data_IF_686293163249
#
_entry.id   IF_686293163249
#
_cell.length_a   1.000
_cell.length_b   1.000
_cell.length_c   1.000
_cell.angle_alpha   90.00
_cell.angle_beta   90.00
_cell.angle_gamma   90.00
#
_symmetry.space_group_name_H-M   'P 1'
#
loop_
_entity.id
_entity.type
_entity.pdbx_description
1 polymer ?
#
# COMPACT_ATOMS: atom_id res chain seq x y z
N UNK A 1 9.34 -36.43 1.60
CA UNK A 1 9.80 -34.99 2.33
C UNK A 1 8.89 -34.91 3.69
N UNK A 2 9.95 -34.55 4.76
CA UNK A 2 8.70 -34.47 6.43
C UNK A 2 8.36 -32.74 6.25
N UNK A 3 6.58 -32.96 6.69
CA UNK A 3 5.82 -32.02 6.03
C UNK A 3 6.25 -31.03 7.04
N UNK A 4 6.97 -31.38 8.08
CA UNK A 4 7.25 -30.52 9.51
C UNK A 4 8.29 -29.53 8.90
N UNK A 5 9.39 -30.43 9.00
CA UNK A 5 10.80 -29.64 8.93
C UNK A 5 11.82 -29.76 7.16
N UNK A 6 10.45 -29.72 6.49
CA UNK A 6 10.98 -29.61 4.89
C UNK A 6 11.88 -30.34 4.53
N UNK A 7 12.52 -31.26 5.08
CA UNK A 7 13.39 -32.49 4.76
C UNK A 7 13.31 -32.88 3.61
N UNK A 8 14.09 -33.81 2.97
CA UNK A 8 14.15 -34.91 1.95
C UNK A 8 15.01 -35.93 2.35
N UNK A 9 14.73 -36.74 1.86
CA UNK A 9 15.18 -38.75 2.14
C UNK A 9 16.88 -38.22 1.78
N UNK A 10 17.41 -37.27 1.25
CA UNK A 10 18.62 -36.64 1.26
C UNK A 10 18.65 -35.93 2.47
N UNK A 11 19.88 -36.09 3.76
CA UNK A 11 19.60 -35.44 4.89
C UNK A 11 20.29 -34.10 4.88
N UNK A 12 21.12 -33.68 3.57
CA UNK A 12 21.36 -32.33 3.57
C UNK A 12 20.69 -31.15 2.86
N UNK A 13 19.40 -31.78 2.35
CA UNK A 13 18.39 -31.44 1.22
C UNK A 13 17.28 -31.44 2.04
N UNK A 14 16.72 -30.04 1.85
CA UNK A 14 15.34 -29.02 2.18
C UNK A 14 14.76 -28.66 0.82
N UNK A 15 13.12 -29.09 0.58
CA UNK A 15 12.56 -28.61 -0.17
C UNK A 15 11.40 -27.42 0.52
N UNK A 16 11.20 -26.71 -0.49
CA UNK A 16 9.87 -25.59 -0.02
C UNK A 16 9.04 -24.88 -0.98
N UNK A 17 8.18 -24.59 -0.66
CA UNK A 17 7.58 -23.73 -1.89
C UNK A 17 6.64 -24.21 -3.10
N UNK A 18 6.66 -24.24 -4.21
CA UNK A 18 6.02 -24.50 -5.09
C UNK A 18 5.72 -25.80 -5.70
N UNK A 19 7.03 -26.46 -5.10
CA UNK A 19 7.91 -27.87 -5.83
C UNK A 19 7.34 -28.78 -5.21
N UNK A 20 6.89 -28.53 -3.96
CA UNK A 20 6.54 -29.09 -2.90
C UNK A 20 5.16 -29.16 -2.35
N UNK A 21 4.30 -28.13 -2.40
CA UNK A 21 2.93 -28.15 -1.53
C UNK A 21 2.09 -27.70 -3.63
N UNK A 22 2.30 -27.64 -4.52
CA UNK A 22 2.16 -26.85 -5.50
C UNK A 22 1.87 -26.00 -5.79
N UNK A 23 0.99 -25.45 -6.47
CA UNK A 23 0.63 -23.59 -6.80
C UNK A 23 -0.30 -23.60 -5.62
N UNK A 24 0.33 -22.47 -4.87
CA UNK A 24 0.08 -21.80 -3.29
C UNK A 24 -0.32 -20.28 -3.38
N UNK A 25 -0.54 -19.57 -2.63
CA UNK A 25 -0.74 -18.55 -2.39
C UNK A 25 0.63 -17.76 -1.96
N UNK A 26 1.20 -16.50 -2.42
CA UNK A 26 2.54 -15.89 -2.30
C UNK A 26 2.84 -16.12 -0.79
N UNK A 27 2.10 -16.19 -0.21
CA UNK A 27 2.47 -15.84 1.81
C UNK A 27 3.10 -17.53 2.25
N UNK A 28 2.33 -17.99 1.72
CA UNK A 28 2.25 -19.68 1.95
C UNK A 28 3.78 -20.15 1.40
N UNK A 29 3.96 -19.64 0.36
CA UNK A 29 5.79 -20.06 -0.42
C UNK A 29 6.15 -19.41 0.03
N UNK A 30 6.35 -18.05 0.73
CA UNK A 30 7.34 -17.36 1.34
C UNK A 30 7.58 -17.89 2.96
N UNK A 31 6.38 -18.08 3.21
CA UNK A 31 6.45 -19.11 4.73
C UNK A 31 7.30 -20.43 4.85
N UNK A 32 7.07 -21.46 3.68
CA UNK A 32 7.70 -22.63 3.69
C UNK A 32 8.79 -22.04 3.16
N UNK A 33 9.41 -21.26 2.54
CA UNK A 33 11.20 -20.88 2.20
C UNK A 33 11.49 -20.14 3.60
N UNK A 34 11.04 -19.65 4.41
CA UNK A 34 11.64 -19.48 5.50
C UNK A 34 11.60 -20.13 6.67
N UNK A 35 10.68 -20.75 6.80
CA UNK A 35 10.56 -22.79 7.59
C UNK A 35 12.05 -23.48 6.93
N UNK A 36 12.20 -23.36 5.74
CA UNK A 36 13.62 -24.29 5.41
C UNK A 36 14.92 -23.27 5.47
N UNK A 37 14.88 -22.64 5.01
CA UNK A 37 15.89 -21.60 5.68
C UNK A 37 15.83 -21.92 7.17
N UNK A 38 15.17 -21.75 8.32
CA UNK A 38 15.06 -22.05 9.56
C UNK A 38 15.61 -23.76 9.90
N UNK A 39 15.27 -24.43 9.24
CA UNK A 39 15.66 -25.97 9.71
C UNK A 39 16.72 -25.67 8.68
N UNK A 40 17.48 -25.37 7.77
CA UNK A 40 18.93 -25.50 7.01
C UNK A 40 19.61 -24.90 8.14
N UNK A 41 19.15 -24.02 9.28
CA UNK A 41 20.06 -23.20 9.95
C UNK A 41 20.18 -24.31 11.10
N UNK A 42 19.32 -25.30 11.47
CA UNK A 42 19.40 -25.77 12.43
C UNK A 42 19.98 -27.09 12.26
N UNK A 43 19.83 -27.51 11.07
CA UNK A 43 20.77 -28.61 10.77
C UNK A 43 22.12 -28.16 10.44
N UNK A 44 22.36 -27.15 9.98
CA UNK A 44 24.23 -26.95 9.62
C UNK A 44 24.30 -26.48 11.13
N UNK A 45 23.22 -25.80 12.28
CA UNK A 45 24.18 -26.00 13.63
C UNK A 45 23.91 -27.37 14.71
N UNK A 46 23.02 -28.64 13.68
CA UNK A 46 23.08 -29.59 14.89
C UNK A 46 22.15 -29.66 16.00
N UNK A 47 21.55 -28.64 16.13
CA UNK A 47 20.13 -28.16 16.35
C UNK A 47 19.00 -29.11 16.21
N UNK A 48 18.17 -29.48 17.13
CA UNK A 48 16.85 -29.92 16.43
C UNK A 48 15.78 -29.71 15.31
N UNK A 49 15.11 -30.49 14.71
CA UNK A 49 14.03 -30.13 13.51
C UNK A 49 13.26 -30.25 14.10
N UNK A 50 12.61 -29.67 14.00
CA UNK A 50 11.29 -30.17 14.20
C UNK A 50 9.96 -28.51 14.40
N UNK A 51 10.03 -27.57 15.18
CA UNK A 51 9.35 -26.46 15.56
C UNK A 51 10.43 -25.15 15.12
N UNK A 52 9.65 -24.48 14.28
CA UNK A 52 9.56 -23.13 14.03
C UNK A 52 8.87 -22.08 14.74
N UNK A 53 9.21 -21.46 15.49
CA UNK A 53 8.37 -20.76 16.66
C UNK A 53 7.77 -19.43 16.22
N UNK A 54 8.05 -18.81 15.38
CA UNK A 54 7.72 -17.88 14.50
C UNK A 54 6.31 -17.79 13.73
N UNK A 55 5.77 -19.29 12.98
CA UNK A 55 5.09 -19.71 12.37
C UNK A 55 4.25 -20.82 13.08
N UNK A 56 4.65 -21.51 13.94
CA UNK A 56 4.28 -22.70 14.40
C UNK A 56 3.64 -22.37 16.23
N UNK A 57 3.56 -20.90 16.54
CA UNK A 57 2.95 -20.95 17.31
C UNK A 57 1.55 -20.13 16.80
N UNK A 58 0.53 -20.36 17.12
CA UNK A 58 -0.86 -19.07 17.01
C UNK A 58 -1.15 -18.16 18.48
N UNK A 59 -0.66 -17.27 17.75
CA UNK A 59 -0.93 -15.77 19.14
C UNK A 59 -2.31 -16.51 19.85
N UNK A 60 -2.46 -16.37 21.08
CA UNK A 60 -3.22 -16.62 22.04
C UNK A 60 -4.92 -15.73 21.77
N UNK A 61 -5.95 -16.80 21.33
CA UNK A 61 -7.20 -15.84 20.74
C UNK A 61 -8.03 -15.91 22.75
N UNK A 62 -8.56 -14.59 22.66
CA UNK A 62 -8.92 -14.36 23.76
C UNK A 62 -10.23 -14.99 23.98
N UNK A 63 -11.09 -15.50 24.65
CA UNK A 63 -12.67 -16.66 24.50
C UNK A 63 -13.35 -15.18 24.69
N UNK A 64 -14.68 -15.45 23.48
CA UNK A 64 -15.70 -14.89 23.49
C UNK A 64 -16.07 -14.49 23.87
N UNK A 65 -16.83 -15.97 25.07
CA UNK A 65 -17.70 -15.27 25.70
C UNK A 65 -17.35 -14.83 27.02
N UNK A 66 -16.00 -14.84 27.14
CA UNK A 66 -15.40 -13.88 28.16
C UNK A 66 -15.17 -12.52 28.11
N UNK A 67 -15.01 -11.89 26.88
CA UNK A 67 -15.00 -10.70 26.48
C UNK A 67 -16.60 -10.03 26.43
N UNK A 68 -17.47 -10.88 26.31
CA UNK A 68 -18.95 -10.50 26.29
C UNK A 68 -19.38 -10.41 27.73
N UNK A 69 -18.49 -11.02 28.61
CA UNK A 69 -19.01 -11.07 29.85
C UNK A 69 -18.48 -9.51 30.90
N UNK A 70 -17.36 -9.26 30.38
CA UNK A 70 -16.90 -7.80 31.14
C UNK A 70 -17.44 -6.88 31.05
N UNK A 71 -18.83 -6.71 30.26
CA UNK A 71 -19.77 -5.54 30.01
C UNK A 71 -20.91 -5.59 31.35
N UNK A 72 -20.43 -4.68 32.34
CA UNK A 72 -21.66 -4.81 33.13
C UNK A 72 -22.65 -3.43 33.31
N UNK A 73 -22.13 -2.30 32.91
CA UNK A 73 -22.86 -1.21 33.23
C UNK A 73 -22.19 -0.43 31.94
N UNK A 74 -22.90 0.52 31.06
CA UNK A 74 -22.27 1.65 30.50
C UNK A 74 -22.14 3.25 31.54
N UNK A 75 -20.84 3.72 31.12
CA UNK A 75 -20.43 5.09 31.37
C UNK A 75 -20.56 6.07 30.26
N UNK A 76 -21.93 6.84 30.10
CA UNK A 76 -22.31 7.41 28.99
C UNK A 76 -21.47 8.80 29.97
N UNK A 77 -21.07 9.28 28.89
CA UNK A 77 -20.17 11.09 28.86
C UNK A 77 -21.49 12.02 28.14
N UNK A 78 -22.10 12.70 28.90
CA UNK A 78 -22.88 13.63 28.15
C UNK A 78 -22.39 14.30 27.36
N UNK A 79 -23.02 15.03 26.51
CA UNK A 79 -22.40 16.28 25.42
C UNK A 79 -21.76 16.92 26.03
N UNK A 80 -20.90 18.23 25.74
CA UNK A 80 -20.76 19.22 26.32
C UNK A 80 -22.33 20.66 25.63
N UNK A 81 -23.11 21.09 26.14
CA UNK A 81 -24.16 21.79 25.54
C UNK A 81 -23.38 23.32 26.18
N UNK A 82 -23.00 23.92 24.71
CA UNK A 82 -22.66 25.15 24.69
C UNK A 82 -24.07 26.12 25.47
N UNK A 83 -24.24 26.93 26.83
CA UNK A 83 -25.53 27.71 26.22
C UNK A 83 -25.64 28.76 25.70
N UNK A 84 -26.50 28.28 24.66
CA UNK A 84 -26.70 29.30 23.71
C UNK A 84 -27.80 30.20 23.99
N UNK A 85 -28.05 31.37 24.71
CA UNK A 85 -28.89 32.23 25.02
C UNK A 85 -29.17 32.95 23.66
N UNK A 86 -30.30 32.80 23.08
CA UNK A 86 -31.18 33.30 22.04
C UNK A 86 -31.72 34.80 22.50
N UNK A 87 -31.33 36.14 21.77
CA UNK A 87 -32.30 36.95 22.35
C UNK A 87 -33.41 37.52 21.04
N UNK A 88 -35.08 37.22 21.89
CA UNK A 88 -35.49 37.65 20.65
C UNK A 88 -35.46 39.09 19.75
N UNK A 89 -35.34 40.00 20.53
CA UNK A 89 -34.46 41.38 19.87
C UNK A 89 -33.02 41.87 20.12
N UNK A 90 -32.12 41.62 18.95
CA UNK A 90 -30.98 42.04 19.24
C UNK A 90 -30.45 43.41 19.08
N UNK A 91 -29.92 44.26 20.05
CA UNK A 91 -30.04 45.76 20.08
C UNK A 91 -28.16 45.81 19.78
N UNK A 92 -27.34 44.90 19.39
CA UNK A 92 -26.08 44.94 19.72
C UNK A 92 -25.48 43.82 18.88
N UNK A 93 -23.66 43.42 19.23
CA UNK A 93 -23.30 43.03 18.66
C UNK A 93 -22.79 41.73 20.03
N UNK A 94 -23.53 41.55 21.27
CA UNK A 94 -22.94 40.61 22.13
C UNK A 94 -23.04 39.14 22.04
N UNK A 95 -22.00 38.42 22.28
CA UNK A 95 -21.75 36.91 21.90
C UNK A 95 -22.93 36.49 22.51
N UNK A 96 -23.54 35.80 21.65
CA UNK A 96 -24.73 34.71 21.97
C UNK A 96 -24.34 33.67 22.39
N UNK A 97 -23.64 33.02 22.39
CA UNK A 97 -22.49 31.71 22.40
C UNK A 97 -21.55 31.64 23.15
N UNK A 98 -21.15 31.85 24.39
CA UNK A 98 -19.96 31.86 25.22
C UNK A 98 -18.68 30.68 24.62
N UNK A 99 -17.80 31.61 24.66
CA UNK A 99 -16.57 30.29 24.12
C UNK A 99 -16.24 29.35 25.59
N UNK A 100 -16.27 27.94 24.91
CA UNK A 100 -16.41 27.14 25.96
C UNK A 100 -15.03 27.03 26.74
N UNK A 101 -14.27 26.95 27.84
CA UNK A 101 -13.92 26.91 28.75
C UNK A 101 -12.88 26.13 28.33
N UNK A 102 -11.07 25.92 28.69
CA UNK A 102 -10.56 25.25 27.97
C UNK A 102 -10.50 23.98 28.04
N UNK A 103 -11.32 23.32 29.50
CA UNK A 103 -11.40 22.47 30.22
C UNK A 103 -12.86 21.86 29.28
N UNK A 104 -13.72 22.37 28.99
CA UNK A 104 -14.98 22.23 27.83
C UNK A 104 -14.64 22.11 26.45
N UNK A 105 -13.59 22.72 26.08
CA UNK A 105 -13.20 22.48 24.67
C UNK A 105 -12.02 21.10 24.75
N UNK A 106 -11.55 20.67 25.41
CA UNK A 106 -10.39 19.54 25.91
C UNK A 106 -11.15 18.35 26.15
N UNK A 107 -12.70 18.61 26.85
CA UNK A 107 -13.62 17.19 27.09
C UNK A 107 -14.61 16.94 25.46
N UNK A 108 -14.90 18.24 24.93
CA UNK A 108 -15.44 18.02 23.60
C UNK A 108 -14.86 17.23 22.43
N UNK A 109 -13.66 17.87 22.03
CA UNK A 109 -12.35 17.47 21.46
C UNK A 109 -12.10 16.39 21.28
N UNK A 110 -12.03 16.13 22.81
CA UNK A 110 -11.67 14.52 23.19
C UNK A 110 -12.75 13.23 22.58
N UNK A 111 -13.94 13.72 22.55
CA UNK A 111 -15.06 12.89 21.40
C UNK A 111 -14.55 12.08 20.23
N UNK A 112 -13.61 12.30 19.47
CA UNK A 112 -13.57 12.29 18.27
C UNK A 112 -12.50 10.50 17.94
N UNK A 113 -13.01 10.00 17.30
CA UNK A 113 -12.75 8.88 16.81
C UNK A 113 -12.94 9.44 15.23
N UNK A 114 -11.69 9.64 14.41
CA UNK A 114 -11.65 10.54 13.15
C UNK A 114 -12.61 10.77 13.16
N UNK A 115 -12.70 12.56 13.37
CA UNK A 115 -13.62 13.63 13.56
C UNK A 115 -13.84 13.85 12.15
N UNK A 116 -13.30 13.20 10.92
CA UNK A 116 -13.85 14.04 9.58
C UNK A 116 -15.23 13.20 8.95
N UNK A 117 -15.69 12.64 9.19
CA UNK A 117 -17.09 11.80 9.07
C UNK A 117 -17.89 11.67 10.29
N UNK A 118 -17.58 10.90 11.48
CA UNK A 118 -18.39 10.67 12.65
C UNK A 118 -19.15 12.36 13.39
N UNK A 119 -20.52 12.11 13.52
CA UNK A 119 -21.57 12.63 14.04
C UNK A 119 -21.31 12.49 15.64
N UNK A 120 -20.76 11.97 15.89
CA UNK A 120 -21.08 11.19 17.76
C UNK A 120 -22.21 10.75 18.41
N UNK A 121 -23.05 10.11 17.45
CA UNK A 121 -24.15 9.66 17.78
C UNK A 121 -24.37 8.66 18.48
N UNK A 122 -22.64 8.23 18.67
CA UNK A 122 -22.73 7.07 20.21
C UNK A 122 -23.69 5.69 19.22
N UNK A 123 -24.49 5.77 18.51
CA UNK A 123 -24.85 4.06 18.19
C UNK A 123 -23.85 3.15 17.54
N UNK A 124 -22.75 3.66 17.44
CA UNK A 124 -21.29 2.44 17.34
C UNK A 124 -21.26 1.88 18.73
N UNK A 125 -20.75 2.83 19.40
CA UNK A 125 -20.46 2.54 21.15
C UNK A 125 -21.96 1.20 21.15
N UNK A 126 -23.17 1.93 21.30
CA UNK A 126 -24.23 0.94 21.64
C UNK A 126 -24.27 -0.45 21.05
N UNK A 127 -24.01 -0.32 19.78
CA UNK A 127 -24.04 -1.90 19.11
C UNK A 127 -22.88 -2.56 19.33
N UNK A 128 -21.70 -2.27 19.79
CA UNK A 128 -20.32 -2.67 20.01
C UNK A 128 -20.29 -3.64 21.31
N UNK A 129 -20.24 -5.16 21.15
CA UNK A 129 -20.59 -5.61 22.14
C UNK A 129 -19.34 -6.12 23.30
N UNK A 130 -18.09 -5.68 22.17
CA UNK A 130 -17.11 -6.12 23.05
C UNK A 130 -16.51 -4.81 23.50
N UNK A 131 -17.12 -3.44 23.50
CA UNK A 131 -16.57 -2.09 24.50
C UNK A 131 -15.17 -1.46 24.07
N UNK A 132 -15.08 -1.86 22.24
CA UNK A 132 -13.71 -1.89 22.24
C UNK A 132 -14.12 0.21 21.73
N UNK A 133 -14.71 0.43 21.44
CA UNK A 133 -14.86 2.08 20.53
C UNK A 133 -14.80 3.31 22.66
N UNK A 134 -13.83 3.60 22.77
CA UNK A 134 -13.49 4.40 23.28
C UNK A 134 -12.98 5.71 22.65
N UNK A 135 -13.86 6.72 23.06
CA UNK A 135 -13.80 8.28 22.49
C UNK A 135 -12.67 9.35 23.33
N UNK A 136 -12.44 8.66 24.49
CA UNK A 136 -11.52 9.14 25.58
C UNK A 136 -9.82 8.50 25.05
N UNK A 137 -10.09 7.83 24.28
CA UNK A 137 -8.51 7.84 24.29
C UNK A 137 -7.68 8.61 23.10
N UNK A 138 -6.20 9.22 23.66
CA UNK A 138 -5.45 9.91 23.28
C UNK A 138 -4.17 9.40 22.87
N UNK A 139 -3.60 10.16 21.89
CA UNK A 139 -2.41 9.63 21.67
C UNK A 139 -1.53 9.68 23.09
N UNK A 140 -0.87 8.28 22.71
CA UNK A 140 -0.05 7.78 23.79
C UNK A 140 1.38 7.83 22.71
N UNK A 141 2.83 9.10 23.28
CA UNK A 141 3.94 8.92 22.89
C UNK A 141 4.54 8.00 23.87
N UNK A 142 5.17 6.83 23.35
CA UNK A 142 6.17 5.99 23.81
C UNK A 142 7.84 6.44 23.28
N UNK A 143 8.64 6.30 24.43
CA UNK A 143 10.32 6.23 24.29
C UNK A 143 10.74 4.95 24.07
N UNK A 144 11.01 4.77 22.74
CA UNK A 144 11.19 2.88 22.63
C UNK A 144 13.20 2.82 22.54
N UNK A 145 13.91 2.50 22.96
CA UNK A 145 15.27 1.83 22.83
C UNK A 145 15.43 0.87 21.73
N UNK A 146 15.78 1.35 20.68
CA UNK A 146 15.89 0.32 19.39
C UNK A 146 17.54 0.26 19.14
N UNK A 147 18.07 -1.12 18.68
CA UNK A 147 19.72 -0.91 17.98
C UNK A 147 20.05 -0.79 16.67
N UNK A 148 18.32 -1.01 15.92
CA UNK A 148 18.21 -0.35 14.60
C UNK A 148 17.07 -0.25 14.16
N UNK A 149 17.16 0.54 12.81
CA UNK A 149 15.70 1.01 12.34
C UNK A 149 15.50 0.88 10.67
N UNK A 150 14.61 0.05 10.35
CA UNK A 150 14.41 0.23 9.23
C UNK A 150 13.16 0.79 8.39
N UNK A 151 14.01 2.16 7.56
CA UNK A 151 12.29 2.41 7.21
C UNK A 151 11.93 1.99 5.97
N UNK A 152 10.27 1.81 5.95
CA UNK A 152 10.25 1.12 5.05
C UNK A 152 8.39 2.20 4.97
N UNK A 153 8.62 2.59 4.72
CA UNK A 153 7.74 3.73 4.81
C UNK A 153 6.52 3.99 2.94
N UNK A 154 7.32 2.76 2.15
CA UNK A 154 6.37 3.29 1.00
C UNK A 154 6.62 3.93 -0.43
N UNK A 155 5.80 4.06 -0.40
CA UNK A 155 5.07 5.03 -1.69
C UNK A 155 4.16 6.16 -1.98
N UNK A 156 4.08 7.20 -2.91
CA UNK A 156 3.00 7.72 -3.19
C UNK A 156 2.32 7.50 -4.68
N UNK A 157 1.47 7.49 -4.95
CA UNK A 157 0.67 7.44 -6.03
C UNK A 157 0.87 8.82 -6.88
N UNK A 158 1.17 8.69 -8.40
CA UNK A 158 1.44 9.91 -8.71
C UNK A 158 -0.64 10.60 -8.71
N UNK A 159 -0.43 11.69 -8.39
CA UNK A 159 -1.40 12.18 -8.81
C UNK A 159 -2.37 12.73 -9.95
N UNK A 160 -3.08 12.01 -10.68
CA UNK A 160 -3.75 11.64 -11.82
C UNK A 160 -4.32 12.85 -12.24
N UNK A 161 -5.08 13.79 -11.17
CA UNK A 161 -5.37 15.90 -11.84
C UNK A 161 -4.34 16.65 -12.34
N UNK A 162 -2.97 16.34 -12.03
CA UNK A 162 -1.83 16.51 -12.50
C UNK A 162 -1.57 16.56 -14.06
N UNK A 163 -2.09 15.45 -14.96
CA UNK A 163 -2.47 15.37 -16.34
C UNK A 163 -3.92 16.08 -16.75
N UNK A 164 -4.53 17.22 -16.65
CA UNK A 164 -5.96 17.75 -16.88
C UNK A 164 -5.75 17.31 -18.36
N UNK A 165 -5.09 16.86 -19.32
CA UNK A 165 -5.22 16.48 -20.37
C UNK A 165 -6.40 15.15 -20.68
N UNK A 166 -6.07 14.57 -19.80
CA UNK A 166 -6.88 13.01 -19.58
C UNK A 166 -8.39 13.14 -18.26
N UNK A 167 -8.23 14.29 -18.31
CA UNK A 167 -9.37 14.46 -17.33
C UNK A 167 -10.00 13.70 -16.27
N UNK A 168 -9.25 13.42 -15.93
CA UNK A 168 -8.99 12.62 -13.74
C UNK A 168 -10.09 13.98 -13.01
N UNK A 169 -10.99 13.54 -12.35
CA UNK A 169 -11.69 14.26 -11.75
C UNK A 169 -12.72 15.41 -12.03
N UNK A 170 -12.33 15.36 -13.24
CA UNK A 170 -13.51 16.15 -13.80
C UNK A 170 -14.32 15.03 -15.35
N UNK A 171 -13.78 14.43 -15.74
CA UNK A 171 -14.88 12.97 -16.57
C UNK A 171 -15.14 11.75 -15.40
N UNK A 172 -16.49 12.08 -14.94
CA UNK A 172 -16.46 10.47 -14.30
C UNK A 172 -16.08 9.24 -14.37
N UNK A 173 -16.07 9.06 -15.80
CA UNK A 173 -16.01 7.48 -16.38
C UNK A 173 -14.30 7.47 -16.59
N UNK A 174 -13.64 8.54 -16.30
CA UNK A 174 -11.73 8.46 -15.85
C UNK A 174 -11.40 8.12 -14.46
N UNK A 175 -10.90 6.56 -14.25
CA UNK A 175 -10.59 6.42 -13.09
C UNK A 175 -8.99 6.07 -12.73
N UNK A 176 -8.18 5.69 -12.04
CA UNK A 176 -7.01 5.47 -11.81
C UNK A 176 -7.07 3.90 -11.79
N UNK A 177 -5.81 3.48 -12.26
CA UNK A 177 -5.73 1.47 -12.10
C UNK A 177 -5.66 1.29 -10.34
N UNK A 178 -5.35 2.01 -9.68
CA UNK A 178 -6.43 1.88 -8.22
C UNK A 178 -7.97 1.34 -7.65
N UNK A 179 -8.02 2.70 -8.62
CA UNK A 179 -10.19 2.19 -8.28
C UNK A 179 -10.55 1.17 -9.30
N UNK A 180 -9.75 0.63 -10.13
CA UNK A 180 -10.26 -0.55 -10.80
C UNK A 180 -9.89 -1.81 -10.18
N UNK A 181 -8.75 -1.64 -9.39
CA UNK A 181 -8.58 -2.99 -8.81
C UNK A 181 -9.63 -2.85 -7.41
N UNK A 182 -9.99 -1.96 -6.93
CA UNK A 182 -11.09 -1.68 -5.91
C UNK A 182 -12.58 -2.64 -6.45
N UNK A 183 -12.55 -2.17 -7.95
CA UNK A 183 -14.25 -2.38 -8.33
C UNK A 183 -13.50 -4.57 -9.22
N UNK A 184 -12.55 -4.78 -9.35
CA UNK A 184 -11.98 -6.34 -9.51
C UNK A 184 -12.20 -7.25 -8.34
N UNK A 185 -11.59 -6.32 -7.43
CA UNK A 185 -11.07 -7.24 -5.60
C UNK A 185 -12.49 -7.93 -5.51
N UNK A 186 -11.93 -9.32 -4.92
CA UNK A 186 -13.58 -9.74 -4.18
C UNK A 186 -14.39 -8.98 -3.30
N UNK A 187 -13.87 -8.20 -2.80
CA UNK A 187 -14.33 -7.45 -1.90
C UNK A 187 -15.03 -6.14 -2.04
N UNK A 188 -15.29 -6.43 -3.77
CA UNK A 188 -15.53 -5.01 -4.23
C UNK A 188 -16.84 -4.62 -3.82
N UNK A 189 -17.10 -3.08 -3.73
CA UNK A 189 -18.24 -2.38 -3.68
C UNK A 189 -19.83 -3.20 -4.58
N UNK A 190 -19.63 -3.41 -5.84
CA UNK A 190 -20.59 -3.62 -6.20
C UNK A 190 -19.91 -4.98 -6.68
N UNK A 191 -21.23 -5.82 -7.06
CA UNK A 191 -20.96 -7.15 -8.01
C UNK A 191 -20.62 -7.21 -9.38
N UNK A 192 -19.90 -6.56 -9.71
CA UNK A 192 -19.50 -6.32 -11.23
C UNK A 192 -18.63 -4.79 -11.39
N UNK A 193 -18.45 -4.97 -12.67
CA UNK A 193 -17.83 -3.08 -12.92
C UNK A 193 -18.57 -2.50 -13.84
N UNK A 194 -18.56 -1.25 -12.95
CA UNK A 194 -19.89 -0.11 -13.51
C UNK A 194 -18.69 1.20 -13.62
N UNK A 195 -19.11 1.51 -14.51
CA UNK A 195 -18.83 2.67 -14.84
C UNK A 195 -19.03 4.01 -13.44
N UNK A 196 -18.59 5.02 -13.03
CA UNK A 196 -19.23 5.94 -12.10
C UNK A 196 -19.97 6.96 -12.20
N UNK A 197 -19.84 6.83 -13.67
CA UNK A 197 -20.81 8.25 -14.44
C UNK A 197 -22.05 7.95 -13.84
N UNK A 198 -22.61 6.63 -14.72
CA UNK A 198 -24.24 6.31 -14.97
C UNK A 198 -24.10 5.17 -14.59
N UNK A 199 -23.35 3.97 -13.83
CA UNK A 199 -23.74 3.10 -12.97
C UNK A 199 -23.72 2.01 -14.16
N UNK A 200 -23.30 2.10 -15.33
CA UNK A 200 -23.55 0.55 -16.61
C UNK A 200 -22.56 0.00 -16.31
N UNK A 201 -22.76 -0.91 -17.38
CA UNK A 201 -21.64 -2.50 -17.42
C UNK A 201 -20.45 -1.43 -18.71
N UNK A 202 -19.34 -1.11 -18.60
CA UNK A 202 -18.56 -0.84 -19.97
C UNK A 202 -18.41 -1.91 -20.87
N UNK A 203 -18.44 -1.97 -22.05
CA UNK A 203 -18.54 -2.93 -22.84
C UNK A 203 -16.96 -2.66 -23.92
N UNK A 204 -16.70 -1.32 -23.63
CA UNK A 204 -15.47 -0.43 -24.44
C UNK A 204 -14.09 -0.04 -23.03
N UNK A 205 -13.27 -1.17 -22.74
CA UNK A 205 -12.14 -0.60 -21.44
C UNK A 205 -11.14 0.31 -22.24
N UNK A 206 -10.33 1.57 -21.93
CA UNK A 206 -8.67 1.85 -22.48
C UNK A 206 -8.13 2.07 -20.78
N UNK A 207 -6.52 1.65 -21.48
CA UNK A 207 -5.76 1.55 -20.62
C UNK A 207 -4.66 2.65 -20.66
N UNK A 208 -4.92 3.76 -20.21
CA UNK A 208 -3.48 4.28 -20.44
C UNK A 208 -2.05 4.39 -20.07
N UNK A 209 -0.97 3.41 -20.27
CA UNK A 209 0.03 3.70 -19.78
C UNK A 209 1.12 4.57 -19.28
N UNK A 210 1.83 4.80 -18.38
CA UNK A 210 2.78 5.41 -18.24
C UNK A 210 1.81 6.85 -17.54
N UNK A 211 0.82 7.04 -17.26
CA UNK A 211 0.29 7.93 -16.70
C UNK A 211 0.88 9.00 -15.53
N UNK A 212 1.76 9.89 -15.47
CA UNK A 212 2.33 10.46 -14.52
C UNK A 212 3.67 9.67 -14.38
N UNK A 213 4.49 9.26 -15.43
CA UNK A 213 5.76 7.95 -15.28
C UNK A 213 6.33 8.62 -16.54
N UNK A 214 7.77 8.58 -16.79
CA UNK A 214 8.21 8.48 -17.60
C UNK A 214 7.92 9.91 -18.37
N UNK A 215 7.57 10.98 -17.87
CA UNK A 215 7.16 12.35 -18.02
C UNK A 215 7.61 13.29 -17.22
N UNK A 216 8.69 14.08 -18.04
CA UNK A 216 9.43 15.02 -17.55
C UNK A 216 8.71 16.65 -16.55
N UNK A 217 7.61 16.54 -18.02
CA UNK A 217 6.16 17.53 -17.82
C UNK A 217 5.43 17.71 -16.21
N UNK A 218 5.53 16.51 -16.07
CA UNK A 218 4.68 15.90 -14.31
C UNK A 218 5.81 16.00 -13.49
N UNK A 219 7.30 16.11 -13.48
CA UNK A 219 8.05 16.17 -12.39
C UNK A 219 9.00 14.27 -12.24
N UNK A 220 8.31 13.15 -13.16
CA UNK A 220 8.64 12.25 -12.93
C UNK A 220 9.13 11.24 -14.09
N UNK A 221 10.32 11.85 -13.96
CA UNK A 221 11.16 11.56 -15.09
C UNK A 221 11.49 9.46 -15.19
N UNK A 222 10.88 9.13 -14.32
CA UNK A 222 10.95 7.86 -14.15
C UNK A 222 10.04 6.14 -14.53
N UNK A 223 10.88 5.22 -14.69
CA UNK A 223 9.32 4.54 -15.02
C UNK A 223 9.06 4.25 -13.67
N UNK A 224 7.92 3.73 -13.74
CA UNK A 224 7.62 3.33 -12.31
C UNK A 224 7.19 1.69 -12.37
N UNK A 225 7.62 0.90 -13.35
CA UNK A 225 8.19 -0.36 -12.93
C UNK A 225 6.61 -1.54 -13.05
N UNK A 226 5.46 -1.12 -12.55
CA UNK A 226 4.99 -2.18 -11.93
C UNK A 226 3.10 -1.92 -12.68
N UNK A 227 3.26 -0.48 -13.39
CA UNK A 227 2.40 -0.17 -14.22
C UNK A 227 1.99 -0.97 -15.45
N UNK A 228 3.06 -1.50 -15.89
CA UNK A 228 2.62 -2.27 -17.34
C UNK A 228 2.05 -3.89 -16.69
N UNK A 229 2.43 -4.41 -15.38
CA UNK A 229 2.11 -5.53 -15.16
C UNK A 229 1.01 -5.64 -14.57
N UNK A 230 0.28 -4.61 -13.43
CA UNK A 230 -0.40 -5.03 -13.23
C UNK A 230 -2.11 -4.26 -13.89
N UNK A 231 -1.73 -3.57 -15.24
CA UNK A 231 -2.70 -3.20 -16.16
C UNK A 231 -2.95 -4.64 -17.22
N UNK A 232 -1.85 -5.33 -17.29
CA UNK A 232 -2.03 -6.73 -17.96
C UNK A 232 -2.52 -7.61 -17.12
N UNK A 233 -2.37 -7.66 -15.69
CA UNK A 233 -3.31 -8.34 -14.84
C UNK A 233 -4.48 -8.34 -14.50
N UNK A 234 -5.07 -6.59 -14.52
CA UNK A 234 -5.85 -6.44 -14.22
C UNK A 234 -7.20 -6.38 -16.01
N UNK A 235 -6.63 -6.43 -17.24
CA UNK A 235 -7.06 -6.91 -18.34
C UNK A 235 -7.71 -8.21 -18.46
N UNK A 236 -6.42 -9.28 -17.64
CA UNK A 236 -7.14 -10.30 -17.43
C UNK A 236 -8.41 -10.35 -16.80
N UNK A 237 -7.98 -10.03 -15.89
CA UNK A 237 -9.26 -10.19 -14.37
C UNK A 237 -10.18 -9.55 -15.13
N UNK A 238 -10.61 -8.64 -15.92
CA UNK A 238 -11.41 -7.85 -16.47
C UNK A 238 -12.67 -9.29 -17.62
N UNK A 239 -11.02 -9.85 -18.27
CA UNK A 239 -11.86 -10.44 -19.47
C UNK A 239 -12.61 -11.76 -18.49
N UNK A 240 -12.39 -12.14 -17.32
CA UNK A 240 -12.77 -13.30 -16.67
C UNK A 240 -14.36 -12.30 -15.72
N UNK A 241 -14.13 -11.32 -15.51
CA UNK A 241 -15.09 -10.17 -15.06
C UNK A 241 -16.18 -10.31 -15.81
N UNK A 242 -15.97 -9.80 -17.19
CA UNK A 242 -17.07 -9.08 -18.51
C UNK A 242 -15.96 -9.42 -19.58
N UNK A 243 -16.23 -11.06 -19.63
CA UNK A 243 -16.06 -11.51 -20.70
C UNK A 243 -16.04 -10.98 -22.48
N UNK A 244 -17.15 -10.18 -22.67
CA UNK A 244 -17.23 -9.35 -23.86
C UNK A 244 -17.01 -8.11 -23.84
N UNK A 245 -16.18 -7.41 -22.68
CA UNK A 245 -15.76 -6.14 -23.10
C UNK A 245 -14.29 -6.50 -23.71
N UNK A 246 -14.51 -5.41 -24.63
CA UNK A 246 -13.19 -4.69 -25.27
C UNK A 246 -12.24 -4.19 -24.59
N UNK A 247 -10.87 -4.46 -24.34
CA UNK A 247 -9.83 -4.10 -23.70
C UNK A 247 -9.04 -3.88 -24.42
N UNK A 248 -8.53 -2.36 -23.78
CA UNK A 248 -7.42 -2.11 -25.01
C UNK A 248 -6.10 -1.16 -24.15
N UNK A 249 -5.13 -1.37 -24.31
CA UNK A 249 -3.98 -0.89 -23.52
C UNK A 249 -3.34 -0.11 -24.59
N UNK A 250 -3.34 1.36 -24.29
CA UNK A 250 -2.24 2.45 -24.72
C UNK A 250 -1.10 2.49 -24.17
N UNK A 251 0.09 2.02 -24.88
CA UNK A 251 1.28 2.22 -24.34
C UNK A 251 2.79 2.96 -25.28
N UNK A 252 3.98 2.78 -24.41
CA UNK A 252 4.89 3.22 -25.00
C UNK A 252 5.79 2.17 -25.35
N UNK A 253 5.93 1.54 -24.18
CA UNK A 253 6.77 -0.02 -24.18
C UNK A 253 6.19 -0.69 -23.20
N UNK A 254 5.87 -1.73 -23.79
CA UNK A 254 5.74 -2.85 -22.36
C UNK A 254 6.92 -3.73 -21.85
N UNK A 255 6.71 -3.47 -20.56
CA UNK A 255 7.80 -3.54 -19.61
C UNK A 255 7.56 -4.33 -19.06
N UNK A 256 7.46 -5.78 -18.62
CA UNK A 256 7.28 -7.35 -18.80
C UNK A 256 8.61 -7.78 -18.41
N UNK A 257 9.40 -6.96 -17.16
CA UNK A 257 10.62 -7.48 -16.69
C UNK A 257 10.56 -7.98 -14.99
N UNK A 258 10.70 -9.29 -15.61
CA UNK A 258 10.32 -10.50 -14.34
C UNK A 258 10.30 -11.81 -14.78
N UNK A 259 10.28 -12.87 -14.11
CA UNK A 259 10.00 -14.39 -14.27
C UNK A 259 8.31 -13.98 -14.95
N UNK A 260 8.57 -14.71 -16.19
CA UNK A 260 7.21 -15.09 -16.78
C UNK A 260 6.65 -13.89 -16.68
N UNK A 261 7.05 -12.92 -16.66
CA UNK A 261 6.05 -11.63 -16.90
C UNK A 261 5.54 -11.21 -18.45
N UNK A 262 6.45 -12.22 -19.42
CA UNK A 262 6.25 -11.65 -20.73
C UNK A 262 5.45 -12.56 -21.13
N UNK A 263 5.51 -14.20 -20.64
CA UNK A 263 4.37 -14.98 -20.58
C UNK A 263 3.08 -14.85 -20.14
N UNK A 264 2.91 -13.49 -19.06
CA UNK A 264 1.74 -13.48 -18.53
C UNK A 264 1.82 -11.97 -19.43
N UNK A 265 1.99 -11.58 -20.03
CA UNK A 265 1.57 -10.25 -21.18
C UNK A 265 1.09 -11.05 -22.58
N UNK A 266 1.78 -11.99 -23.13
CA UNK A 266 1.57 -13.05 -24.42
C UNK A 266 0.12 -13.64 -23.80
N UNK A 267 0.09 -14.38 -22.48
CA UNK A 267 -1.10 -14.79 -22.02
C UNK A 267 -2.41 -14.01 -21.77
N UNK A 268 -2.09 -12.46 -21.97
CA UNK A 268 -3.18 -11.72 -21.76
C UNK A 268 -3.80 -11.15 -23.10
N UNK A 269 -2.88 -11.07 -24.13
CA UNK A 269 -3.13 -10.83 -25.46
C UNK A 269 -4.17 -12.58 -26.04
N UNK A 270 -3.74 -13.59 -25.81
CA UNK A 270 -3.95 -14.66 -26.45
C UNK A 270 -5.89 -14.28 -25.88
N UNK A 271 -5.72 -14.08 -24.47
CA UNK A 271 -7.38 -14.03 -24.00
C UNK A 271 -8.41 -12.89 -24.69
N UNK A 272 -7.67 -12.06 -25.67
CA UNK A 272 -8.46 -11.27 -26.40
C UNK A 272 -8.29 -9.62 -25.66
N UNK A 273 -6.91 -9.22 -25.13
CA UNK A 273 -6.65 -7.57 -24.68
C UNK A 273 -5.97 -7.60 -25.32
N UNK A 274 -5.86 -6.28 -26.42
CA UNK A 274 -5.43 -5.17 -27.45
C UNK A 274 -4.42 -4.52 -26.91
N UNK A 275 -3.07 -4.80 -27.57
CA UNK A 275 -2.00 -3.32 -26.98
C UNK A 275 -1.50 -2.92 -27.94
N UNK A 276 -1.91 -1.38 -28.02
CA UNK A 276 -2.09 -0.41 -28.74
C UNK A 276 -0.48 0.36 -28.65
N UNK A 277 0.58 0.50 -29.61
CA UNK A 277 1.63 0.80 -29.38
C UNK A 277 1.46 2.54 -29.91
N UNK A 278 1.21 3.82 -28.85
CA UNK A 278 0.79 5.07 -28.34
C UNK A 278 0.59 5.36 -27.54
N UNK A 279 1.33 7.00 -27.26
CA UNK A 279 1.16 7.86 -26.23
C UNK A 279 -0.02 8.20 -26.61
N UNK A 280 -0.76 8.36 -25.70
CA UNK A 280 -2.53 9.59 -25.59
C UNK A 280 -1.70 10.46 -25.52
N UNK A 281 -2.61 11.56 -26.28
CA UNK A 281 -2.36 12.77 -26.33
C UNK A 281 -3.67 13.78 -25.52
N UNK A 282 -4.72 13.27 -25.46
CA UNK A 282 -5.56 13.92 -24.63
C UNK A 282 -7.20 12.45 -24.71
N UNK A 283 -7.85 12.93 -23.89
CA UNK A 283 -9.19 12.77 -23.50
C UNK A 283 -10.28 13.67 -23.39
N UNK A 284 -11.04 13.63 -23.87
CA UNK A 284 -12.31 14.32 -24.17
C UNK A 284 -13.57 13.39 -23.86
N UNK A 285 -14.51 14.16 -22.79
CA UNK A 285 -15.93 13.55 -22.81
C UNK A 285 -17.14 13.77 -24.02
N UNK A 286 -17.67 13.30 -24.19
CA UNK A 286 -19.14 13.42 -25.31
C UNK A 286 -20.41 13.46 -24.07
N UNK A 287 -21.68 13.94 -24.74
CA UNK A 287 -22.51 14.57 -23.92
C UNK A 287 -23.17 13.15 -23.32
N UNK A 288 -23.24 11.72 -23.64
CA UNK A 288 -23.63 10.41 -23.06
C UNK A 288 -22.48 10.24 -22.04
N UNK A 289 -21.31 10.65 -21.79
CA UNK A 289 -21.02 10.14 -20.71
C UNK A 289 -19.54 9.39 -21.37
N UNK A 290 -19.33 8.69 -22.43
CA UNK A 290 -18.31 8.49 -23.55
C UNK A 290 -16.99 8.58 -23.78
N UNK A 291 -16.00 8.21 -23.52
CA UNK A 291 -14.77 9.07 -23.61
C UNK A 291 -14.01 8.95 -25.18
N UNK A 292 -13.66 10.06 -25.65
CA UNK A 292 -12.84 9.75 -26.93
C UNK A 292 -11.51 10.23 -26.34
N UNK A 293 -10.55 9.17 -26.56
CA UNK A 293 -9.09 8.68 -26.65
C UNK A 293 -8.37 9.41 -27.90
N UNK A 294 -7.60 9.98 -28.23
CA UNK A 294 -6.74 10.34 -29.01
C UNK A 294 -5.67 10.31 -29.07
N UNK A 295 -4.68 9.54 -29.73
CA UNK A 295 -3.58 8.56 -29.47
C UNK A 295 -2.69 8.86 -30.80
N UNK A 296 -1.43 8.37 -31.02
CA UNK A 296 -0.40 8.49 -32.00
C UNK A 296 -0.09 6.98 -32.24
N UNK A 297 -0.97 6.18 -33.18
CA UNK A 297 -1.16 4.72 -33.87
C UNK A 297 0.53 4.25 -34.47
N UNK A 298 1.73 4.24 -33.84
CA UNK A 298 2.88 4.31 -33.97
C UNK A 298 3.09 2.46 -35.18
N UNK A 299 2.00 1.66 -34.61
CA UNK A 299 2.38 0.18 -35.48
C UNK A 299 1.78 0.72 -36.99
N UNK A 300 0.40 1.52 -37.24
CA UNK A 300 -0.44 2.04 -38.32
C UNK A 300 0.62 3.19 -39.13
N UNK A 301 1.73 3.54 -39.14
CA UNK A 301 2.34 4.96 -39.60
C UNK A 301 2.25 5.89 -38.76
N UNK A 302 2.00 6.25 -37.39
CA UNK A 302 2.25 7.13 -36.87
C UNK A 302 0.73 8.01 -36.93
N UNK A 303 0.07 7.56 -37.80
CA UNK A 303 -1.40 8.40 -37.85
C UNK A 303 -1.91 8.77 -36.17
N UNK A 304 -2.53 9.99 -36.35
CA UNK A 304 -3.17 10.23 -34.94
C UNK A 304 -5.10 10.02 -34.91
N UNK A 305 -4.92 9.04 -34.34
CA UNK A 305 -6.33 8.23 -34.18
C UNK A 305 -7.50 8.85 -32.75
N UNK A 306 -8.66 8.67 -33.08
CA UNK A 306 -9.56 9.03 -31.90
C UNK A 306 -10.41 7.42 -32.21
N UNK A 307 -10.18 6.82 -30.83
CA UNK A 307 -11.31 5.76 -30.59
C UNK A 307 -12.00 6.25 -29.48
N UNK A 308 -13.77 5.62 -29.28
CA UNK A 308 -14.62 5.89 -28.38
C UNK A 308 -14.30 4.67 -27.21
N UNK A 309 -14.21 5.10 -26.35
CA UNK A 309 -14.61 3.92 -24.73
C UNK A 309 -15.40 4.41 -23.94
N UNK A 310 -15.95 3.43 -23.06
CA UNK A 310 -17.04 3.61 -22.26
C UNK A 310 -16.49 3.94 -21.01
N UNK A 311 -15.28 3.67 -20.43
CA UNK A 311 -14.37 3.63 -19.51
C UNK A 311 -12.94 3.81 -19.46
N UNK A 312 -12.40 4.59 -19.07
CA UNK A 312 -10.94 5.00 -19.40
C UNK A 312 -9.93 4.67 -17.94
N UNK A 313 -9.29 4.16 -18.15
CA UNK A 313 -7.82 3.46 -16.60
C UNK A 313 -6.92 4.27 -17.23
N UNK A 314 -6.27 4.96 -16.25
CA UNK A 314 -5.30 5.48 -16.10
C UNK A 314 -4.42 4.89 -15.18
N UNK A 315 -3.29 4.33 -16.11
CA UNK A 315 -2.12 3.61 -15.14
C UNK A 315 -1.34 4.40 -14.06
N UNK A 316 -1.64 4.92 -13.34
CA UNK A 316 -1.15 5.96 -12.54
C UNK A 316 0.37 5.66 -11.91
N UNK A 317 2.00 6.09 -11.91
CA UNK A 317 2.72 5.84 -11.64
C UNK A 317 2.81 6.16 -9.97
N UNK A 318 4.42 5.66 -9.94
CA UNK A 318 4.54 6.03 -8.24
C UNK A 318 6.02 6.74 -8.06
N UNK A 319 5.82 7.92 -7.17
CA UNK A 319 6.60 8.71 -6.54
C UNK A 319 6.88 8.50 -4.94
N UNK A 320 8.21 9.42 -4.69
CA UNK A 320 8.66 8.72 -3.36
C UNK A 320 7.76 9.36 -2.38
N UNK A 321 7.89 8.42 -1.44
CA UNK A 321 7.24 9.62 0.15
C UNK A 321 8.06 10.46 0.47
N UNK A 322 7.82 11.34 0.06
CA UNK A 322 8.47 12.56 1.17
C UNK A 322 7.79 12.78 2.25
N UNK A 323 7.67 12.03 3.17
CA UNK A 323 7.15 12.29 4.66
C UNK A 323 8.28 11.58 4.94
N UNK A 324 9.01 10.84 4.82
CA UNK A 324 10.45 10.18 4.93
C UNK A 324 11.68 11.33 5.35
N UNK A 325 11.76 12.45 4.99
CA UNK A 325 11.85 13.42 5.42
C UNK A 325 12.58 13.66 6.54
N UNK A 326 11.19 13.81 7.01
CA UNK A 326 10.88 14.10 8.68
C UNK A 326 10.69 13.44 9.76
N UNK A 327 11.47 11.85 9.56
CA UNK A 327 11.25 11.31 10.75
C UNK A 327 12.38 10.98 11.42
N UNK A 328 13.68 11.69 11.13
CA UNK A 328 14.65 11.84 12.18
C UNK A 328 14.87 13.59 12.38
N UNK A 329 14.98 13.93 13.48
CA UNK A 329 14.81 15.27 13.72
C UNK A 329 16.27 16.31 14.06
N UNK A 330 17.70 15.33 14.04
CA UNK A 330 18.72 15.28 14.57
C UNK A 330 19.67 14.96 12.92
N UNK A 331 19.73 13.69 12.50
CA UNK A 331 20.45 13.49 11.28
C UNK A 331 19.30 13.18 9.72
N UNK A 332 19.64 14.29 8.96
CA UNK A 332 18.49 14.11 7.63
C UNK A 332 19.44 13.04 7.01
N UNK A 333 17.64 12.06 6.67
CA UNK A 333 18.41 11.10 5.82
C UNK A 333 18.71 11.13 4.54
N UNK A 334 19.99 10.60 3.80
CA UNK A 334 20.22 10.77 2.66
C UNK A 334 19.14 10.74 1.87
N UNK A 335 18.85 11.45 0.51
CA UNK A 335 17.91 10.83 -0.41
C UNK A 335 19.17 10.80 -1.70
N UNK A 336 18.57 10.43 -2.96
CA UNK A 336 18.72 10.29 -4.09
C UNK A 336 18.31 11.35 -5.11
N UNK A 337 19.00 11.48 -6.07
CA UNK A 337 18.75 12.71 -6.81
C UNK A 337 17.04 12.64 -7.36
N UNK A 338 16.03 11.36 -6.70
CA UNK A 338 14.86 11.38 -7.60
C UNK A 338 14.00 11.70 -6.07
N UNK A 339 14.76 11.77 -4.97
CA UNK A 339 13.88 11.72 -3.66
C UNK A 339 13.84 10.66 -2.94
N UNK A 340 13.90 9.43 -3.48
CA UNK A 340 14.07 7.97 -2.55
C UNK A 340 14.99 8.19 -1.38
N UNK A 341 15.01 7.17 -0.81
CA UNK A 341 16.15 6.80 0.11
C UNK A 341 17.49 6.55 -0.17
N UNK A 342 18.13 6.99 -0.08
CA UNK A 342 19.46 6.76 -0.51
C UNK A 342 19.92 5.73 0.03
N UNK A 343 20.65 4.44 -0.79
CA UNK A 343 21.87 3.50 -0.38
C UNK A 343 22.73 3.68 -1.00
N UNK A 344 24.14 4.52 -0.19
CA UNK A 344 25.34 4.93 -0.23
C UNK A 344 26.12 3.77 -1.24
N UNK A 345 26.26 2.07 -1.51
CA UNK A 345 26.28 1.46 -1.89
C UNK A 345 25.81 0.07 -1.87
N UNK A 346 24.44 0.35 -2.90
CA UNK A 346 23.28 -0.62 -3.15
C UNK A 346 23.90 -1.88 -4.00
N UNK A 347 24.83 -1.65 -4.42
CA UNK A 347 25.59 -3.39 -5.02
C UNK A 347 26.17 -4.19 -4.08
N UNK A 348 26.96 -3.48 -2.90
CA UNK A 348 27.54 -4.27 -1.61
C UNK A 348 26.48 -4.45 -0.25
N UNK A 349 25.65 -3.10 -0.30
CA UNK A 349 25.23 -3.23 0.98
C UNK A 349 23.68 -2.91 0.83
N UNK A 350 22.89 -3.68 -0.03
CA UNK A 350 21.25 -2.92 -0.47
C UNK A 350 20.76 -2.97 0.93
N UNK A 351 20.20 -2.24 1.54
CA UNK A 351 19.47 -1.49 2.36
C UNK A 351 20.16 -0.74 3.17
N UNK A 352 21.04 -0.34 2.97
CA UNK A 352 22.11 0.34 3.89
C UNK A 352 21.81 1.92 3.98
N UNK A 353 21.67 2.75 4.47
CA UNK A 353 21.51 4.11 4.38
C UNK A 353 22.83 5.05 4.61
N UNK A 354 22.96 6.04 5.06
CA UNK A 354 24.33 6.98 5.26
C UNK A 354 24.25 7.15 6.68
N UNK A 355 22.74 7.17 7.51
CA UNK A 355 23.16 7.15 9.26
C UNK A 355 23.11 5.72 9.32
N UNK A 356 24.46 5.27 10.33
CA UNK A 356 24.67 4.00 11.00
C UNK A 356 23.59 3.86 11.92
N UNK A 357 22.89 2.35 11.58
CA UNK A 357 21.73 2.01 12.42
C UNK A 357 20.57 2.34 12.08
N UNK A 358 20.70 2.85 10.31
CA UNK A 358 19.24 2.87 9.84
C UNK A 358 19.32 2.18 8.47
N UNK A 359 18.33 1.39 8.10
CA UNK A 359 18.27 0.68 6.83
C UNK A 359 16.69 1.25 6.62
N UNK A 360 16.90 0.62 4.94
CA UNK A 360 15.93 1.05 4.24
C UNK A 360 15.70 -0.41 3.42
N UNK A 361 13.95 -0.70 3.47
CA UNK A 361 13.21 -1.54 2.72
C UNK A 361 12.43 -1.34 1.76
N UNK A 362 12.32 -2.18 0.96
CA UNK A 362 11.03 -1.82 -0.53
C UNK A 362 11.21 -0.64 -1.09
N UNK A 363 9.78 -0.13 -1.45
CA UNK A 363 9.53 0.42 -2.47
C UNK A 363 10.42 2.49 -1.69
N UNK A 364 10.48 2.51 -0.41
CA UNK A 364 11.44 3.96 -0.05
C UNK A 364 12.26 3.85 -0.74
N UNK A 365 13.08 2.96 -0.78
CA UNK A 365 14.30 3.12 -1.72
C UNK A 365 14.31 3.07 -3.33
N UNK A 366 13.08 2.85 -3.93
CA UNK A 366 13.02 3.23 -5.31
C UNK A 366 11.58 1.97 -5.66
N UNK A 367 10.96 2.21 -6.92
CA UNK A 367 10.10 1.21 -7.71
C UNK A 367 10.81 -0.02 -7.74
N UNK A 368 9.48 -0.67 -6.77
CA UNK A 368 10.04 -1.95 -6.86
C UNK A 368 8.65 -2.74 -7.07
N UNK A 369 8.19 -3.67 -7.41
CA UNK A 369 6.97 -4.77 -7.01
C UNK A 369 6.86 -5.78 -5.91
N UNK A 370 6.14 -6.40 -5.57
CA UNK A 370 5.83 -7.18 -4.39
C UNK A 370 7.09 -8.18 -4.35
N UNK A 371 7.38 -8.67 -5.01
CA UNK A 371 8.76 -9.96 -5.17
C UNK A 371 9.84 -9.07 -4.86
N UNK A 372 10.31 -8.32 -5.90
CA UNK A 372 11.49 -7.25 -5.22
C UNK A 372 11.63 -6.69 -3.71
N UNK A 373 10.51 -6.09 -3.81
CA UNK A 373 10.32 -5.16 -2.32
C UNK A 373 10.52 -6.55 -0.82
N UNK A 374 9.56 -7.71 -1.09
CA UNK A 374 10.13 -8.62 -0.09
C UNK A 374 11.86 -9.04 -0.01
N UNK A 375 12.26 -9.15 -1.54
CA UNK A 375 13.49 -9.67 -1.69
C UNK A 375 14.65 -8.26 -0.62
N UNK A 376 14.06 -7.45 -1.31
CA UNK A 376 15.37 -6.14 -0.80
C UNK A 376 14.78 -6.23 0.68
N UNK A 377 13.38 -6.20 1.47
CA UNK A 377 13.29 -6.22 2.82
C UNK A 377 14.18 -7.25 3.47
N UNK A 378 14.48 -8.67 2.85
CA UNK A 378 15.59 -9.78 3.32
C UNK A 378 17.14 -9.47 3.55
N UNK A 379 17.14 -8.37 2.50
CA UNK A 379 18.73 -7.99 2.28
C UNK A 379 18.65 -6.84 3.57
N UNK A 380 17.96 -6.06 3.73
CA UNK A 380 18.07 -5.12 5.22
C UNK A 380 18.03 -5.71 6.34
N UNK A 381 16.96 -6.76 6.21
CA UNK A 381 16.50 -7.78 7.50
C UNK A 381 18.53 -8.50 7.73
N UNK A 382 18.87 -9.10 6.53
CA UNK A 382 20.33 -9.35 7.13
C UNK A 382 21.53 -8.80 7.28
N UNK A 383 21.56 -7.28 7.17
CA UNK A 383 22.46 -6.12 7.39
C UNK A 383 22.15 -5.81 8.85
N UNK A 384 20.92 -6.03 8.87
CA UNK A 384 20.67 -5.08 10.45
C UNK A 384 20.75 -6.22 11.31
N UNK A 385 20.58 -7.75 11.04
CA UNK A 385 21.36 -8.59 11.84
C UNK A 385 22.69 -8.60 12.26
N UNK A 386 23.24 -8.37 11.06
CA UNK A 386 24.92 -8.15 11.44
C UNK A 386 24.84 -6.81 12.06
N UNK A 387 24.28 -5.65 11.85
CA UNK A 387 24.71 -4.31 12.65
C UNK A 387 24.37 -4.97 14.57
N UNK A 388 23.33 -5.19 14.39
CA UNK A 388 23.21 -5.66 16.00
C UNK A 388 24.11 -6.82 16.43
N UNK A 389 24.16 -7.92 16.06
CA UNK A 389 25.24 -8.87 16.41
C UNK A 389 26.95 -7.84 16.87
N UNK A 390 27.23 -6.90 15.91
CA UNK A 390 28.40 -6.00 16.22
C UNK A 390 28.77 -4.96 17.07
N UNK A 391 26.90 -4.49 17.35
CA UNK A 391 26.90 -3.67 18.04
C UNK A 391 26.55 -4.26 19.61
N UNK A 392 26.25 -5.36 19.96
CA UNK A 392 26.44 -6.26 20.94
C UNK A 392 27.61 -6.85 21.49
N UNK A 393 28.44 -6.83 20.53
CA UNK A 393 30.24 -6.86 20.70
C UNK A 393 30.64 -5.98 21.55
N UNK A 394 30.31 -5.05 21.02
CA UNK A 394 30.96 -3.76 21.55
C UNK A 394 30.25 -3.24 22.58
N UNK A 395 28.76 -3.40 23.44
CA UNK A 395 28.38 -3.50 24.67
C UNK A 395 29.27 -4.45 26.05
N UNK A 396 29.59 -5.37 25.52
CA UNK A 396 30.31 -6.29 26.15
C UNK A 396 32.11 -5.67 26.50
N UNK A 397 32.30 -4.99 26.01
CA UNK A 397 33.53 -4.35 26.01
C UNK A 397 33.41 -2.98 26.17
N UNK A 398 32.52 -1.82 27.11
CA UNK A 398 32.79 -1.63 28.26
C UNK A 398 32.21 0.08 27.88
N UNK A 399 30.70 0.57 28.27
CA UNK A 399 31.17 1.64 29.38
C UNK A 399 30.14 1.77 30.30
N UNK A 400 30.62 2.15 31.39
CA UNK A 400 29.75 2.24 32.61
C UNK A 400 29.22 4.01 32.55
N UNK A 401 28.24 4.21 32.52
CA UNK A 401 27.73 5.64 32.80
C UNK A 401 26.87 5.51 34.16
N UNK A 402 27.32 6.06 34.89
CA UNK A 402 26.85 6.59 36.05
C UNK A 402 25.57 7.63 36.05
N UNK A 403 24.44 7.27 36.59
CA UNK A 403 23.03 8.35 36.45
C UNK A 403 23.57 8.95 38.06
N UNK A 404 23.98 10.41 37.72
CA UNK A 404 23.73 11.60 38.97
C UNK A 404 22.54 11.91 39.26
N UNK A 405 22.48 12.27 40.47
CA UNK A 405 20.30 12.24 40.84
C UNK A 405 20.35 13.52 40.73
#
# INVERSE_FOLDING_TARGET
MDATTLQTEVPYLFAAGDVTSGATDITRAIGAGRRAAYMIDNWVNGRELGHFPALDDLLGVVDKAEVLARQKSHTRREPITADTVFSPAPVDFDELEPPMTEAEARAGAGGCLDCGVCSECQECVSACPADAIRFDKREVISDITVGAVVVSTGYKLFAADLKPEYGYGTYANVITGMQMDRLLAPTRPFNTVLRPGDGKVPERIAYVSCTGSRDKTSGNPLCSKVCCMYSVKQNQLIMGALPLADVTMHYMDIRAAGKRYNEFYEQAKDMGAEYIKGRVAKITEKDNGDLIVRYEDIENGGAIVEAEYDLVVLAVGIQPNREVEKLFTGERLGLDEYFYVAEPDDDLEPGRTDIPGVFVAGTAAGVKDIVDSILHAGAAVAQVAAHLEHAGHVEHAGVTAEVLA
#
